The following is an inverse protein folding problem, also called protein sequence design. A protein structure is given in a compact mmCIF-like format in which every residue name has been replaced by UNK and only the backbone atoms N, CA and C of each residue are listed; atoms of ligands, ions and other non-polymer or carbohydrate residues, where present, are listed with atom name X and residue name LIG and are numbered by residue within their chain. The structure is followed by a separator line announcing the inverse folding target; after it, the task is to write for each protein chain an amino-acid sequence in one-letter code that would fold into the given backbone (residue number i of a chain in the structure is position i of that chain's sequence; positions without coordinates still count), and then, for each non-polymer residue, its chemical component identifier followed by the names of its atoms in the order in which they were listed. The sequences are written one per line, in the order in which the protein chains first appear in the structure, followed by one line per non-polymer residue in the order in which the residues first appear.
data_IF_177598358792
#
_entry.id   IF_177598358792
#
_cell.length_a   1.000
_cell.length_b   1.000
_cell.length_c   1.000
_cell.angle_alpha   90.00
_cell.angle_beta   90.00
_cell.angle_gamma   90.00
#
_symmetry.space_group_name_H-M   'P 1'
#
loop_
_entity.id
_entity.type
_entity.pdbx_description
1 polymer ?
#
# COMPACT_ATOMS: atom_id res chain seq x y z
N UNK A 1 -21.01 67.82 -4.71
CA UNK A 1 -20.12 67.89 -5.01
C UNK A 1 -20.16 66.19 -5.32
N UNK A 2 -19.09 65.37 -6.68
CA UNK A 2 -18.00 64.76 -7.24
C UNK A 2 -18.34 63.81 -6.03
N UNK A 3 -18.01 62.51 -7.24
CA UNK A 3 -17.51 62.20 -8.41
C UNK A 3 -17.74 60.71 -8.46
N UNK A 4 -17.77 59.79 -9.40
CA UNK A 4 -17.79 58.45 -9.36
C UNK A 4 -16.56 58.46 -10.31
N UNK A 5 -16.04 57.12 -9.59
CA UNK A 5 -14.82 56.44 -10.33
C UNK A 5 -15.19 55.22 -10.47
N UNK A 6 -15.15 55.01 -11.79
CA UNK A 6 -15.26 53.47 -12.95
C UNK A 6 -13.89 53.44 -12.98
N UNK A 7 -13.35 52.13 -12.93
CA UNK A 7 -11.45 51.73 -14.03
C UNK A 7 -12.10 50.25 -14.02
N UNK A 8 -12.01 49.88 -15.21
CA UNK A 8 -11.68 48.75 -15.90
C UNK A 8 -10.46 48.87 -15.80
N UNK A 9 -9.96 47.18 -15.73
CA UNK A 9 -8.95 46.60 -16.46
C UNK A 9 -8.87 45.31 -17.82
N UNK A 10 -8.39 45.55 -18.29
CA UNK A 10 -8.37 44.66 -19.54
C UNK A 10 -6.73 44.58 -20.16
N UNK A 11 -7.01 42.71 -20.77
CA UNK A 11 -5.67 42.64 -21.82
C UNK A 11 -4.60 42.05 -21.15
N UNK A 12 -4.79 40.82 -21.34
CA UNK A 12 -2.88 40.42 -22.08
C UNK A 12 -3.50 39.55 -22.99
N UNK A 13 -2.66 39.45 -24.14
CA UNK A 13 -2.13 38.87 -25.45
C UNK A 13 -1.71 37.58 -25.18
N UNK A 14 -2.83 36.67 -25.95
CA UNK A 14 -2.32 35.55 -26.64
C UNK A 14 -0.78 35.43 -27.68
N UNK A 15 -0.01 34.05 -27.32
CA UNK A 15 0.70 34.03 -28.07
C UNK A 15 1.61 32.27 -27.92
N UNK A 16 2.11 31.62 -28.13
CA UNK A 16 1.42 30.56 -29.05
C UNK A 16 1.86 28.67 -28.64
N UNK A 17 1.92 27.95 -29.58
CA UNK A 17 1.97 26.60 -29.19
C UNK A 17 2.89 26.33 -29.01
N UNK A 18 3.04 24.61 -29.20
CA UNK A 18 4.37 23.67 -29.45
C UNK A 18 4.90 23.26 -28.29
N UNK A 19 4.96 22.24 -27.38
CA UNK A 19 5.47 21.16 -27.57
C UNK A 19 4.48 19.90 -26.58
N UNK A 20 4.74 19.05 -27.98
CA UNK A 20 4.66 17.32 -27.46
C UNK A 20 5.81 16.83 -26.87
N UNK A 21 5.58 16.77 -25.46
CA UNK A 21 6.12 16.01 -25.19
C UNK A 21 5.56 14.76 -24.78
N UNK A 22 5.24 13.39 -24.94
CA UNK A 22 4.98 12.43 -24.76
C UNK A 22 6.01 11.66 -23.81
N UNK A 23 5.40 12.20 -22.37
CA UNK A 23 5.95 11.17 -21.14
C UNK A 23 5.37 10.72 -20.06
N UNK A 24 4.53 9.53 -20.91
CA UNK A 24 4.22 8.29 -19.89
C UNK A 24 5.45 8.03 -19.35
N UNK A 25 5.60 8.80 -18.16
CA UNK A 25 6.57 8.31 -17.19
C UNK A 25 5.69 7.44 -16.92
N UNK A 26 5.85 6.03 -17.46
CA UNK A 26 6.09 4.35 -16.68
C UNK A 26 7.09 4.57 -16.23
N UNK A 27 7.15 4.76 -14.90
CA UNK A 27 8.37 3.83 -13.98
C UNK A 27 8.20 2.32 -13.98
N UNK A 28 8.53 1.56 -14.94
CA UNK A 28 9.28 0.73 -14.97
C UNK A 28 10.51 0.43 -14.24
N UNK A 29 9.66 0.24 -12.95
CA UNK A 29 11.22 -0.46 -12.03
C UNK A 29 11.45 -1.60 -12.82
N UNK A 30 12.81 -0.98 -13.61
CA UNK A 30 13.44 -2.36 -14.25
C UNK A 30 14.65 -2.94 -13.44
N UNK A 31 13.92 -3.97 -12.87
CA UNK A 31 14.37 -4.88 -11.71
C UNK A 31 15.30 -5.88 -12.73
N UNK A 32 16.68 -5.82 -13.05
CA UNK A 32 17.28 -6.35 -14.29
C UNK A 32 17.33 -7.73 -13.76
N UNK A 33 17.05 -8.66 -14.81
CA UNK A 33 17.48 -10.03 -14.76
C UNK A 33 18.07 -10.34 -16.65
N UNK A 34 19.16 -10.02 -16.61
CA UNK A 34 20.03 -10.44 -17.50
C UNK A 34 20.53 -11.74 -17.19
N UNK A 35 19.79 -13.06 -17.75
CA UNK A 35 19.99 -14.00 -17.82
C UNK A 35 19.24 -15.21 -18.25
N UNK A 36 19.54 -15.06 -20.02
CA UNK A 36 19.13 -15.98 -21.08
C UNK A 36 19.89 -17.46 -20.64
N UNK A 37 19.05 -18.19 -20.19
CA UNK A 37 19.44 -19.52 -20.12
C UNK A 37 18.18 -20.22 -20.32
N UNK A 38 17.71 -20.72 -21.34
CA UNK A 38 16.71 -20.93 -22.45
C UNK A 38 16.36 -22.29 -20.76
N UNK A 39 14.80 -23.05 -20.91
CA UNK A 39 13.76 -24.36 -21.08
C UNK A 39 13.57 -23.74 -19.65
N UNK A 40 12.39 -22.88 -19.38
CA UNK A 40 11.75 -22.44 -18.07
C UNK A 40 10.05 -22.01 -19.06
N UNK A 41 9.20 -22.79 -18.19
CA UNK A 41 7.81 -22.42 -18.87
C UNK A 41 7.79 -21.31 -17.67
N UNK A 42 8.02 -19.79 -18.77
CA UNK A 42 7.57 -18.40 -17.87
C UNK A 42 6.51 -18.20 -17.76
N UNK A 43 5.62 -18.31 -16.51
CA UNK A 43 4.77 -17.65 -15.88
C UNK A 43 5.18 -16.50 -15.14
N UNK A 44 5.11 -15.12 -15.50
CA UNK A 44 5.91 -14.40 -15.46
C UNK A 44 5.75 -14.00 -13.71
N UNK A 45 6.92 -14.10 -13.30
CA UNK A 45 6.40 -14.03 -11.82
C UNK A 45 5.84 -12.63 -11.21
N UNK A 46 4.68 -12.95 -10.85
CA UNK A 46 3.76 -11.70 -10.47
C UNK A 46 4.50 -11.40 -9.17
N UNK A 47 5.27 -9.86 -9.54
CA UNK A 47 5.92 -9.29 -8.16
C UNK A 47 5.17 -9.20 -6.57
N UNK A 48 6.21 -9.57 -5.97
CA UNK A 48 6.19 -9.70 -4.52
C UNK A 48 5.27 -9.01 -3.97
N UNK A 49 5.60 -7.28 -4.44
CA UNK A 49 5.41 -6.05 -3.82
C UNK A 49 3.61 -5.64 -3.66
N UNK A 50 3.27 -5.89 -2.86
CA UNK A 50 2.14 -5.32 -2.93
C UNK A 50 2.00 -3.31 -2.22
N UNK A 51 0.77 -2.80 -2.71
CA UNK A 51 0.77 -1.29 -2.45
C UNK A 51 -0.65 -0.87 -2.79
N UNK A 52 -0.29 0.58 -1.54
CA UNK A 52 -1.47 1.36 -1.29
C UNK A 52 -1.33 2.90 -0.76
N UNK A 53 -2.26 3.19 -1.91
CA UNK A 53 -1.94 4.95 -1.81
C UNK A 53 -2.85 5.65 -1.73
N UNK A 54 -2.83 6.56 -0.17
CA UNK A 54 -3.89 7.39 0.52
C UNK A 54 -3.67 8.64 -0.39
N UNK A 55 -4.66 9.49 -0.16
CA UNK A 55 -4.54 11.01 -0.17
C UNK A 55 -4.20 11.56 1.22
N UNK A 56 -3.47 12.46 1.06
CA UNK A 56 -3.03 13.05 2.04
C UNK A 56 -3.60 14.71 2.46
N UNK A 57 -3.97 14.63 3.64
CA UNK A 57 -4.73 16.29 3.89
C UNK A 57 -3.79 16.99 3.97
N UNK A 58 -4.32 18.30 3.15
CA UNK A 58 -4.05 19.64 3.02
C UNK A 58 -2.90 19.17 0.88
N UNK A 59 -3.29 17.91 0.11
CA UNK A 59 -3.15 17.69 -0.99
C UNK A 59 -2.05 16.03 -1.12
N UNK A 60 -2.18 16.05 -2.32
CA UNK A 60 -0.85 15.06 -2.45
C UNK A 60 -1.54 13.21 -2.19
N UNK A 61 -0.03 12.95 -2.14
CA UNK A 61 -0.77 10.95 -2.02
C UNK A 61 0.72 10.64 -0.93
N UNK A 62 0.16 9.65 -0.12
CA UNK A 62 1.22 8.23 0.28
C UNK A 62 0.82 7.34 0.16
N UNK A 63 1.89 6.47 -0.39
CA UNK A 63 2.16 5.31 -0.83
C UNK A 63 2.96 4.29 0.25
N UNK A 64 1.89 3.13 1.02
CA UNK A 64 2.92 2.15 1.49
C UNK A 64 2.75 0.75 1.00
N UNK A 65 3.94 0.30 0.65
CA UNK A 65 4.33 -0.96 0.09
C UNK A 65 4.80 -1.79 0.88
N UNK A 66 5.04 -2.71 0.53
CA UNK A 66 5.61 -4.20 1.32
C UNK A 66 5.58 -5.27 0.39
N UNK A 67 6.88 -5.98 0.55
CA UNK A 67 7.64 -6.99 -0.20
C UNK A 67 7.18 -8.19 0.35
N UNK A 68 6.27 -8.98 -0.21
CA UNK A 68 5.96 -10.31 0.49
C UNK A 68 6.51 -11.11 0.14
N UNK A 69 7.39 -10.97 -0.60
CA UNK A 69 8.77 -12.31 -0.81
C UNK A 69 9.34 -12.99 0.19
N UNK A 70 9.06 -14.42 0.40
CA UNK A 70 9.11 -15.32 1.29
C UNK A 70 8.22 -15.01 2.65
N UNK A 71 6.95 -14.47 2.81
CA UNK A 71 5.93 -13.88 3.88
C UNK A 71 5.38 -14.82 4.04
N UNK A 72 5.85 -15.48 6.00
CA UNK A 72 5.39 -16.52 6.38
C UNK A 72 4.71 -15.85 7.28
N UNK A 73 3.64 -16.17 8.19
CA UNK A 73 3.16 -16.04 9.94
C UNK A 73 3.45 -16.77 10.83
N UNK A 74 4.35 -16.55 11.69
CA UNK A 74 4.79 -17.49 12.71
C UNK A 74 3.90 -17.03 14.02
N UNK A 75 3.34 -18.16 15.08
CA UNK A 75 2.66 -18.10 15.92
C UNK A 75 2.00 -18.99 16.41
N UNK A 76 2.13 -18.95 18.04
CA UNK A 76 1.58 -20.59 18.52
C UNK A 76 -0.42 -20.42 18.40
N UNK A 77 -0.99 -19.43 17.71
CA UNK A 77 -2.30 -19.06 17.67
C UNK A 77 -2.59 -19.04 16.00
N UNK A 78 -1.92 -19.85 14.98
CA UNK A 78 -2.46 -20.63 14.06
C UNK A 78 -3.04 -21.24 14.48
N UNK A 79 -4.05 -21.81 13.93
CA UNK A 79 -4.93 -22.92 13.86
C UNK A 79 -4.47 -24.51 14.05
N UNK A 80 -4.57 -25.01 14.91
CA UNK A 80 -4.18 -26.24 14.92
C UNK A 80 -3.74 -27.56 13.66
N UNK A 81 -4.12 -27.35 12.83
CA UNK A 81 -4.07 -27.81 11.56
C UNK A 81 -2.90 -27.46 10.73
N UNK A 82 -2.55 -26.30 10.89
CA UNK A 82 -1.10 -25.86 10.70
C UNK A 82 0.01 -26.83 11.19
N UNK A 83 0.37 -27.55 9.58
CA UNK A 83 1.76 -28.79 10.30
C UNK A 83 2.78 -27.81 10.56
N UNK A 84 3.17 -27.24 11.89
CA UNK A 84 4.29 -26.55 12.24
C UNK A 84 4.52 -25.21 12.81
N UNK A 85 3.55 -24.69 13.09
CA UNK A 85 3.12 -22.79 13.90
C UNK A 85 3.62 -21.81 12.62
N UNK A 86 3.72 -22.24 11.38
CA UNK A 86 4.26 -21.37 10.37
C UNK A 86 3.15 -21.34 9.14
N UNK A 87 2.77 -20.30 8.31
CA UNK A 87 1.63 -20.18 7.76
C UNK A 87 2.29 -19.45 6.03
N UNK A 88 2.34 -20.21 5.22
CA UNK A 88 3.25 -19.62 4.29
C UNK A 88 2.39 -19.01 3.38
N UNK A 89 2.54 -17.49 2.71
CA UNK A 89 2.20 -17.03 2.22
C UNK A 89 1.69 -17.00 0.76
N UNK A 90 0.28 -17.06 0.06
CA UNK A 90 0.14 -17.64 -1.21
C UNK A 90 -0.55 -16.89 -2.05
N UNK A 91 0.04 -15.88 -2.89
CA UNK A 91 0.12 -14.63 -3.31
C UNK A 91 -1.16 -14.97 -4.22
N UNK A 92 -1.84 -15.85 -4.58
CA UNK A 92 -2.84 -16.35 -5.83
C UNK A 92 -4.29 -16.39 -4.90
N UNK A 93 -4.04 -17.08 -3.23
CA UNK A 93 -5.30 -17.15 -2.91
C UNK A 93 -5.70 -16.18 -1.50
N UNK A 94 -4.05 -15.73 -1.06
CA UNK A 94 -4.24 -14.64 0.27
C UNK A 94 -4.21 -12.91 0.25
N UNK A 95 -4.60 -12.52 0.75
CA UNK A 95 -4.93 -10.75 0.67
C UNK A 95 -4.12 -9.97 1.64
N UNK A 96 -3.61 -9.10 0.84
CA UNK A 96 -2.86 -7.99 2.35
C UNK A 96 -3.14 -6.91 2.80
N UNK A 97 -3.28 -6.75 3.77
CA UNK A 97 -3.93 -5.30 4.34
C UNK A 97 -3.13 -4.22 5.23
N UNK A 98 -3.65 -3.05 5.32
CA UNK A 98 -2.82 -2.88 6.56
C UNK A 98 -4.54 -1.72 7.30
N UNK A 99 -3.55 -2.05 8.79
CA UNK A 99 -4.29 -1.47 9.75
C UNK A 99 -3.54 -0.32 10.72
N UNK A 100 -3.97 0.69 10.63
CA UNK A 100 -3.09 1.79 11.79
C UNK A 100 -3.78 2.90 12.30
N UNK A 101 -2.79 4.14 12.55
CA UNK A 101 -3.40 5.21 13.25
C UNK A 101 -4.13 5.48 12.39
N UNK A 102 -3.57 5.68 11.12
CA UNK A 102 -4.17 6.62 10.03
C UNK A 102 -5.52 6.48 9.52
N UNK A 103 -5.93 5.72 9.57
CA UNK A 103 -7.33 4.67 9.66
C UNK A 103 -7.93 4.51 10.30
N UNK A 104 -7.87 4.41 12.00
CA UNK A 104 -8.31 4.36 13.47
C UNK A 104 -8.58 2.64 13.58
N UNK A 105 -7.33 2.35 13.00
CA UNK A 105 -7.02 0.69 13.82
C UNK A 105 -8.27 -0.48 13.24
N UNK A 106 -8.63 -0.32 12.28
CA UNK A 106 -10.15 -1.44 11.80
C UNK A 106 -9.15 -2.73 11.67
N UNK A 107 -10.03 -3.73 12.30
CA UNK A 107 -9.81 -4.70 12.06
C UNK A 107 -9.71 -5.22 10.72
N UNK A 108 -7.75 -6.11 10.13
CA UNK A 108 -7.58 -6.37 8.94
C UNK A 108 -8.59 -7.22 8.51
N UNK A 109 -9.19 -7.11 7.01
CA UNK A 109 -9.73 -7.87 6.62
C UNK A 109 -11.07 -7.54 6.53
N UNK A 110 -11.57 -6.53 7.27
CA UNK A 110 -12.89 -6.16 7.19
C UNK A 110 -13.08 -5.02 6.26
N UNK A 111 -12.58 -4.17 6.08
CA UNK A 111 -12.65 -2.83 5.10
C UNK A 111 -12.09 -3.60 4.12
N UNK A 112 -12.38 -3.73 2.78
CA UNK A 112 -11.72 -3.85 1.89
C UNK A 112 -11.31 -2.97 0.78
N UNK A 113 -11.45 -1.70 0.98
CA UNK A 113 -10.74 -0.28 0.86
C UNK A 113 -9.22 -0.05 1.40
N UNK A 114 -8.51 -1.21 1.95
CA UNK A 114 -7.13 -0.91 3.13
C UNK A 114 -7.12 -2.46 2.48
N UNK A 115 -7.37 -3.34 1.41
CA UNK A 115 -6.57 -4.47 1.11
C UNK A 115 -5.45 -3.55 -0.07
N UNK A 116 -4.16 -4.16 0.11
CA UNK A 116 -3.16 -3.72 -1.04
C UNK A 116 -2.80 -4.69 -1.83
N UNK A 117 -2.79 -4.18 -3.14
CA UNK A 117 -2.58 -4.92 -4.29
C UNK A 117 -1.28 -4.76 -5.09
N UNK A 118 -0.97 -5.74 -6.28
CA UNK A 118 0.02 -5.90 -7.12
C UNK A 118 0.31 -4.57 -8.12
N UNK A 119 -1.00 -4.18 -8.07
CA UNK A 119 -1.34 -3.29 -9.67
C UNK A 119 -0.99 -1.96 -8.31
N UNK A 120 -1.03 -1.81 -7.09
CA UNK A 120 -1.38 -0.62 -6.27
C UNK A 120 -2.90 -0.41 -5.87
N UNK A 121 -3.50 0.16 -4.97
CA UNK A 121 -4.27 0.36 -4.11
C UNK A 121 -4.65 1.50 -4.50
N UNK A 122 -5.67 2.44 -4.51
CA UNK A 122 -6.28 3.61 -4.35
C UNK A 122 -7.75 3.56 -3.47
N UNK A 123 -7.46 3.70 -2.21
CA UNK A 123 -9.00 3.83 -2.16
C UNK A 123 -9.90 4.85 -1.90
N UNK A 124 -9.22 5.99 -2.41
CA UNK A 124 -9.40 7.44 -2.64
C UNK A 124 -10.02 8.08 -0.82
N UNK A 125 -9.63 7.37 0.05
CA UNK A 125 -8.97 8.06 1.71
C UNK A 125 -8.38 9.12 1.94
N UNK A 126 -8.70 9.50 2.61
CA UNK A 126 -7.93 11.19 2.87
C UNK A 126 -7.09 10.94 4.13
N UNK A 127 -6.17 11.09 4.78
CA UNK A 127 -5.67 10.69 5.86
C UNK A 127 -4.80 12.03 6.23
N UNK A 128 -4.65 12.04 7.72
CA UNK A 128 -3.91 13.30 8.09
C UNK A 128 -2.21 13.24 7.78
N UNK A 129 -1.50 14.43 7.68
CA UNK A 129 -0.24 14.12 7.82
C UNK A 129 0.45 14.06 9.12
N UNK A 130 1.79 13.77 9.35
CA UNK A 130 2.31 13.66 10.58
C UNK A 130 2.49 12.22 10.83
N UNK A 131 3.11 11.91 12.25
CA UNK A 131 3.12 10.79 12.72
C UNK A 131 1.71 9.73 12.75
N UNK A 132 2.31 8.74 12.07
CA UNK A 132 1.45 7.38 12.09
C UNK A 132 1.86 6.00 12.36
N UNK A 133 1.36 5.22 13.58
CA UNK A 133 1.48 3.89 13.51
C UNK A 133 0.87 2.78 12.75
N UNK A 134 1.34 1.52 12.38
CA UNK A 134 0.52 1.06 11.23
C UNK A 134 1.39 -0.49 11.25
N UNK A 135 0.69 -1.43 11.24
CA UNK A 135 1.09 -2.96 10.50
C UNK A 135 0.76 -3.75 9.52
N UNK A 136 1.41 -4.23 8.37
CA UNK A 136 0.48 -5.07 7.67
C UNK A 136 0.37 -7.07 7.80
N UNK A 137 -0.81 -7.22 7.39
CA UNK A 137 -1.61 -8.04 7.54
C UNK A 137 -1.95 -9.32 6.35
N UNK A 138 -1.50 -10.51 6.22
CA UNK A 138 -2.30 -11.48 5.50
C UNK A 138 -3.71 -11.76 5.79
N UNK A 139 -4.63 -12.09 4.98
CA UNK A 139 -5.59 -12.70 5.51
C UNK A 139 -6.12 -13.54 3.99
N UNK A 140 -5.42 -14.76 4.91
CA UNK A 140 -6.01 -16.09 4.11
C UNK A 140 -7.11 -16.94 4.29
N UNK A 141 -7.64 -16.96 2.95
CA UNK A 141 -8.88 -17.38 2.75
C UNK A 141 -9.37 -18.81 3.49
N UNK A 142 -10.42 -18.80 4.11
CA UNK A 142 -10.61 -20.36 4.62
C UNK A 142 -10.22 -20.83 5.90
N UNK A 143 -9.08 -19.65 6.40
CA UNK A 143 -8.44 -19.87 7.30
C UNK A 143 -8.77 -18.89 8.97
N UNK A 144 -9.22 -19.66 9.85
CA UNK A 144 -9.86 -18.72 10.97
C UNK A 144 -9.35 -19.19 11.91
N UNK A 145 -9.17 -17.83 13.00
CA UNK A 145 -8.41 -17.86 14.55
C UNK A 145 -9.72 -18.66 15.26
N UNK A 146 -9.17 -18.88 16.39
CA UNK A 146 -9.84 -19.94 17.55
C UNK A 146 -11.54 -19.75 17.86
N UNK A 147 -11.37 -17.83 17.50
CA UNK A 147 -12.94 -17.67 17.46
C UNK A 147 -13.88 -17.96 16.13
N UNK A 148 -13.24 -18.73 15.27
CA UNK A 148 -13.67 -18.69 13.85
C UNK A 148 -13.37 -17.56 12.94
N UNK A 149 -12.95 -16.30 13.23
CA UNK A 149 -12.37 -15.41 12.55
C UNK A 149 -11.53 -15.25 11.36
N UNK A 150 -11.98 -15.07 9.80
CA UNK A 150 -11.03 -14.83 8.83
C UNK A 150 -10.17 -13.72 9.20
N UNK A 151 -10.36 -12.64 9.39
CA UNK A 151 -10.49 -11.24 9.69
C UNK A 151 -9.80 -11.05 11.14
N UNK A 152 -8.68 -10.95 11.40
CA UNK A 152 -7.44 -11.37 12.97
C UNK A 152 -6.34 -10.56 12.42
N UNK A 153 -6.53 -9.83 14.34
CA UNK A 153 -5.21 -9.34 14.15
C UNK A 153 -3.81 -10.71 14.64
N UNK A 154 -3.92 -11.44 14.52
CA UNK A 154 -3.36 -12.66 15.07
C UNK A 154 -2.01 -13.13 13.63
N UNK A 155 -2.61 -12.17 11.98
CA UNK A 155 -2.22 -12.52 11.21
C UNK A 155 -1.27 -11.81 10.65
N UNK A 156 -0.84 -10.61 11.92
CA UNK A 156 -0.15 -9.31 11.44
C UNK A 156 1.30 -10.24 11.14
N UNK A 157 2.03 -9.25 10.58
CA UNK A 157 3.87 -9.59 10.42
C UNK A 157 4.47 -9.74 11.65
N UNK A 158 4.15 -9.56 12.33
CA UNK A 158 4.44 -10.49 13.68
C UNK A 158 3.22 -9.95 15.13
N UNK A 159 3.45 -11.04 16.06
CA UNK A 159 2.66 -10.13 17.43
C UNK A 159 3.17 -8.97 18.01
N UNK A 160 1.91 -8.76 18.66
CA UNK A 160 2.28 -7.61 19.34
C UNK A 160 2.63 -6.12 19.41
N UNK A 161 3.92 -5.80 20.12
CA UNK A 161 4.39 -4.98 19.97
C UNK A 161 6.02 -5.15 18.89
N UNK A 162 6.56 -3.69 18.50
CA UNK A 162 6.01 -2.85 18.32
C UNK A 162 5.22 -2.85 16.84
N UNK A 163 4.29 -1.84 16.51
CA UNK A 163 4.32 -1.28 15.48
C UNK A 163 5.18 -0.26 14.81
N UNK A 164 5.25 -0.75 13.10
CA UNK A 164 5.73 0.17 12.16
C UNK A 164 5.45 1.76 13.07
N UNK A 165 6.09 2.35 12.57
CA UNK A 165 6.00 3.95 12.46
C UNK A 165 6.73 5.29 11.82
N UNK A 166 5.65 6.09 10.67
CA UNK A 166 6.02 6.84 9.88
C UNK A 166 5.45 7.90 9.77
N UNK A 167 6.45 9.13 9.08
CA UNK A 167 6.10 10.29 9.34
C UNK A 167 5.08 10.10 7.72
N UNK A 168 4.00 10.58 8.06
CA UNK A 168 3.06 10.59 6.89
C UNK A 168 3.36 12.16 6.20
N UNK A 169 3.50 12.14 4.64
CA UNK A 169 3.75 13.49 4.37
C UNK A 169 3.18 13.39 2.74
N UNK A 170 2.74 14.55 2.09
CA UNK A 170 2.50 14.72 0.65
C UNK A 170 3.44 14.45 -0.16
N UNK A 171 3.25 13.33 -0.79
CA UNK A 171 4.51 12.68 -2.28
C UNK A 171 5.46 11.97 -1.43
N UNK A 172 4.83 11.57 0.08
CA UNK A 172 6.31 10.50 0.32
C UNK A 172 5.65 9.04 0.48
N UNK A 173 6.39 7.89 0.22
CA UNK A 173 6.22 6.97 0.19
C UNK A 173 6.96 6.22 1.31
N UNK A 174 6.41 4.97 2.02
CA UNK A 174 7.10 4.01 2.57
C UNK A 174 7.13 2.46 1.78
N UNK A 175 8.49 1.89 1.77
CA UNK A 175 8.57 0.25 1.89
C UNK A 175 9.14 -0.50 2.80
N UNK A 176 9.11 -1.37 2.62
CA UNK A 176 9.38 -2.68 3.95
C UNK A 176 9.07 -4.31 2.94
N UNK A 177 9.86 -5.00 3.64
CA UNK A 177 10.09 -6.35 3.30
C UNK A 177 9.44 -6.78 5.23
N UNK A 178 8.21 -7.85 4.17
CA UNK A 178 7.53 -8.57 5.17
C UNK A 178 8.53 -9.10 6.71
N UNK A 179 7.81 -9.14 7.57
CA UNK A 179 8.54 -9.43 8.80
C UNK A 179 10.49 -8.90 9.49
N UNK A 180 10.33 -7.57 8.74
CA UNK A 180 11.83 -7.02 8.97
C UNK A 180 10.95 -5.80 10.25
N UNK A 181 11.23 -6.63 11.40
CA UNK A 181 10.95 -5.82 12.85
C UNK A 181 11.77 -4.76 12.89
N UNK A 182 10.97 -3.61 13.02
CA UNK A 182 11.88 -2.18 13.23
C UNK A 182 12.39 -2.22 14.77
#
# INVERSE_FOLDING_TARGET
MRKLLTTFLAFFVAFAMFSCSDDNGVNIIDIGNGGDDGNGNGGEELGTVYSITFNVDGGGTFTFSVDMDGATIEGDDLPDDFDGDVYTFDPENDKVFIAGGMVDWPQPGTQGNLQLTRAGASPGITVDAGPSQFKFFIVPPGVTNDDGDNASWAYGEWEGDPNRAVEIESGGDFFAEWGDKP
#
